data_IF_439259295997
#
_entry.id   IF_439259295997
#
_cell.length_a   1.000
_cell.length_b   1.000
_cell.length_c   1.000
_cell.angle_alpha   90.00
_cell.angle_beta   90.00
_cell.angle_gamma   90.00
#
_symmetry.space_group_name_H-M   'P 1'
#
loop_
_entity.id
_entity.type
_entity.pdbx_description
1 polymer ?
#
# COMPACT_ATOMS: atom_id res chain seq x y z
N UNK A 1 -67.22 -11.12 -13.24
CA UNK A 1 -65.98 -12.42 -13.05
C UNK A 1 -64.58 -11.71 -12.70
N UNK A 2 -64.33 -11.99 -11.97
CA UNK A 2 -63.13 -11.73 -11.40
C UNK A 2 -61.77 -11.35 -11.92
N UNK A 3 -61.01 -10.97 -12.61
CA UNK A 3 -59.47 -11.27 -13.11
C UNK A 3 -58.77 -10.68 -12.41
N UNK A 4 -57.90 -11.82 -12.11
CA UNK A 4 -56.62 -11.65 -10.88
C UNK A 4 -55.71 -11.10 -10.97
N UNK A 5 -55.04 -9.83 -10.65
CA UNK A 5 -53.96 -9.92 -10.64
C UNK A 5 -52.32 -10.24 -10.06
N UNK A 6 -51.30 -11.28 -10.34
CA UNK A 6 -49.84 -10.04 -10.32
C UNK A 6 -48.91 -9.64 -11.72
N UNK A 7 -48.52 -8.29 -11.33
CA UNK A 7 -47.28 -8.36 -10.76
C UNK A 7 -46.11 -8.86 -11.79
N UNK A 8 -45.68 -8.24 -12.77
CA UNK A 8 -44.16 -8.12 -13.11
C UNK A 8 -43.74 -7.39 -13.75
N UNK A 9 -43.11 -5.77 -13.09
CA UNK A 9 -42.20 -4.69 -13.72
C UNK A 9 -41.04 -5.61 -13.45
N UNK A 10 -40.76 -5.49 -15.18
CA UNK A 10 -39.45 -5.82 -15.60
C UNK A 10 -38.61 -4.45 -15.59
N UNK A 11 -38.73 -3.67 -15.12
CA UNK A 11 -37.43 -3.06 -14.72
C UNK A 11 -36.01 -3.29 -15.37
N UNK A 12 -35.52 -2.90 -16.75
CA UNK A 12 -34.00 -3.46 -16.49
C UNK A 12 -33.25 -2.39 -15.78
N UNK A 13 -33.16 -2.44 -15.20
CA UNK A 13 -31.56 -1.72 -14.78
C UNK A 13 -30.81 -1.95 -15.09
N UNK A 14 -30.08 -1.28 -16.80
CA UNK A 14 -28.80 -0.99 -17.02
C UNK A 14 -28.03 -0.55 -15.89
N UNK A 15 -27.76 -0.85 -15.00
CA UNK A 15 -26.54 -0.63 -14.00
C UNK A 15 -25.31 -0.13 -14.85
N UNK A 16 -24.85 0.38 -15.48
CA UNK A 16 -23.20 0.48 -16.17
C UNK A 16 -22.52 0.81 -14.73
N UNK A 17 -21.79 -0.22 -13.99
CA UNK A 17 -20.72 0.05 -12.86
C UNK A 17 -19.73 0.91 -13.48
N UNK A 18 -19.58 2.23 -13.30
CA UNK A 18 -18.34 3.16 -14.20
C UNK A 18 -17.36 2.31 -13.02
N UNK A 19 -16.25 1.47 -13.58
CA UNK A 19 -15.21 0.98 -13.24
C UNK A 19 -14.24 2.33 -13.54
N UNK A 20 -14.51 2.94 -12.48
CA UNK A 20 -12.96 3.35 -11.69
C UNK A 20 -12.07 2.79 -11.61
N UNK A 21 -11.44 1.62 -12.14
CA UNK A 21 -10.32 1.04 -11.56
C UNK A 21 -9.04 2.70 -10.78
N UNK A 22 -9.45 2.23 -9.48
CA UNK A 22 -8.42 2.85 -8.55
C UNK A 22 -7.04 2.73 -8.70
N UNK A 23 -6.27 3.57 -9.81
CA UNK A 23 -4.89 3.43 -9.74
C UNK A 23 -4.19 4.01 -8.89
N UNK A 24 -3.70 2.93 -8.25
CA UNK A 24 -2.59 3.20 -7.25
C UNK A 24 -2.61 4.05 -6.25
N UNK A 25 -3.42 4.39 -4.99
CA UNK A 25 -2.35 4.42 -3.78
C UNK A 25 -2.04 3.77 -3.47
N UNK A 26 -0.68 3.77 -3.95
CA UNK A 26 0.57 2.98 -3.80
C UNK A 26 0.45 3.66 -2.00
N UNK A 27 0.56 2.94 -1.26
CA UNK A 27 -0.05 3.39 0.15
C UNK A 27 0.74 4.69 0.99
N UNK A 28 0.29 5.02 1.89
CA UNK A 28 1.66 6.30 2.24
C UNK A 28 2.93 5.41 2.63
N UNK A 29 4.05 6.42 1.99
CA UNK A 29 5.34 5.83 1.88
C UNK A 29 6.04 5.62 3.18
N UNK A 30 6.44 5.05 3.34
CA UNK A 30 7.19 3.96 4.79
C UNK A 30 7.68 5.26 5.43
N UNK A 31 7.98 5.94 6.37
CA UNK A 31 8.33 6.53 7.42
C UNK A 31 10.35 6.22 7.26
N UNK A 32 10.21 4.97 7.56
CA UNK A 32 11.93 4.73 7.86
C UNK A 32 12.55 4.66 6.57
N UNK A 33 11.89 4.87 5.13
CA UNK A 33 12.48 4.59 3.85
C UNK A 33 12.58 5.84 3.17
N UNK A 34 11.41 6.69 3.92
CA UNK A 34 12.24 7.91 3.60
C UNK A 34 13.03 8.77 4.08
N UNK A 35 12.92 8.35 5.61
CA UNK A 35 14.47 9.29 5.97
C UNK A 35 15.66 8.53 6.38
N UNK A 36 15.68 7.34 5.28
CA UNK A 36 17.06 6.49 5.16
C UNK A 36 17.09 7.51 3.71
N UNK A 37 16.17 7.87 2.66
CA UNK A 37 16.78 8.47 1.96
C UNK A 37 17.04 9.90 1.64
N UNK A 38 16.21 11.02 2.93
CA UNK A 38 16.55 12.30 3.23
C UNK A 38 17.78 12.13 3.87
N UNK A 39 18.40 11.28 4.82
CA UNK A 39 19.93 10.82 5.12
C UNK A 39 21.43 10.92 3.96
N UNK A 40 21.02 10.59 2.54
CA UNK A 40 21.49 10.46 1.60
C UNK A 40 21.87 8.95 1.66
N UNK A 41 21.16 7.98 1.93
CA UNK A 41 21.34 6.67 2.16
C UNK A 41 20.04 5.96 0.51
N UNK A 42 19.98 5.23 1.19
CA UNK A 42 19.14 4.29 -0.17
C UNK A 42 18.46 2.93 0.83
N UNK A 43 17.28 3.22 0.34
CA UNK A 43 16.73 2.73 1.17
C UNK A 43 16.35 0.67 0.35
N UNK A 44 16.59 -0.64 0.86
CA UNK A 44 16.41 -1.77 0.37
C UNK A 44 15.44 -2.45 0.84
N UNK A 45 14.94 -3.30 0.14
CA UNK A 45 13.27 -4.30 0.67
C UNK A 45 14.53 -5.58 0.50
N UNK A 46 14.88 -6.25 1.86
CA UNK A 46 15.45 -7.27 1.27
C UNK A 46 14.69 -8.98 1.77
N UNK A 47 14.88 -9.89 1.20
CA UNK A 47 13.64 -11.53 1.64
C UNK A 47 14.73 -12.38 2.20
N UNK A 48 14.23 -12.52 2.87
CA UNK A 48 14.47 -13.91 3.41
C UNK A 48 14.35 -15.36 3.29
N UNK A 49 14.67 -16.23 3.21
CA UNK A 49 14.28 -17.73 3.11
C UNK A 49 13.18 -17.98 3.21
N UNK A 50 12.64 -17.85 3.88
CA UNK A 50 11.24 -17.97 4.38
C UNK A 50 9.89 -17.09 3.97
N UNK A 51 10.30 -16.53 3.27
CA UNK A 51 9.71 -15.22 2.51
C UNK A 51 9.41 -13.94 3.10
N UNK A 52 9.71 -14.04 4.57
CA UNK A 52 9.86 -12.77 5.33
C UNK A 52 10.70 -10.80 4.44
N UNK A 53 10.14 -10.04 4.56
CA UNK A 53 11.27 -8.65 3.97
C UNK A 53 11.01 -8.08 4.88
N UNK A 54 12.52 -7.53 4.65
CA UNK A 54 13.08 -6.74 5.81
C UNK A 54 13.56 -4.95 4.97
N UNK A 55 13.08 -3.73 5.64
CA UNK A 55 13.73 -2.65 4.90
C UNK A 55 15.48 -2.39 5.61
N UNK A 56 16.74 -2.21 4.69
CA UNK A 56 17.63 -1.34 4.71
C UNK A 56 18.48 -0.44 4.53
N UNK A 57 18.46 0.28 5.20
CA UNK A 57 19.08 1.69 4.80
C UNK A 57 20.66 1.42 4.26
N UNK A 58 20.76 1.59 3.14
CA UNK A 58 22.44 1.52 2.88
C UNK A 58 22.83 2.80 2.77
N UNK A 59 23.76 3.34 3.52
CA UNK A 59 24.17 4.92 4.02
C UNK A 59 25.46 5.22 2.96
N UNK A 60 25.73 6.37 2.99
CA UNK A 60 26.57 7.01 1.83
C UNK A 60 28.16 6.75 2.20
N UNK A 61 28.45 6.05 3.13
CA UNK A 61 29.77 5.21 3.73
C UNK A 61 29.55 3.61 3.55
N UNK A 62 28.60 3.49 2.79
CA UNK A 62 28.34 1.93 2.27
C UNK A 62 27.88 1.23 3.25
N UNK A 63 27.68 0.87 4.35
CA UNK A 63 27.35 0.66 5.87
C UNK A 63 25.90 0.53 5.59
N UNK A 64 25.32 -0.79 5.62
CA UNK A 64 23.80 -1.29 5.93
C UNK A 64 23.25 -1.34 7.15
N UNK A 65 22.16 -0.58 7.58
CA UNK A 65 21.32 -0.83 8.54
C UNK A 65 20.15 -0.92 8.66
N UNK A 66 19.42 -1.49 9.45
CA UNK A 66 17.95 -1.68 9.74
C UNK A 66 17.45 -0.46 9.21
N UNK A 67 16.59 -0.02 8.41
CA UNK A 67 15.57 1.45 8.60
C UNK A 67 14.67 1.80 9.71
N UNK A 68 13.98 0.48 10.05
CA UNK A 68 13.09 1.01 11.38
C UNK A 68 13.92 1.52 12.59
N UNK A 69 15.16 0.35 12.66
CA UNK A 69 15.94 0.88 13.85
C UNK A 69 16.54 2.41 13.69
N UNK A 70 16.88 2.51 12.52
CA UNK A 70 17.86 4.36 12.48
C UNK A 70 16.46 4.99 12.19
N UNK A 71 15.73 4.93 11.79
CA UNK A 71 15.21 5.70 11.82
C UNK A 71 13.98 6.40 13.31
N UNK A 72 13.80 4.69 14.23
CA UNK A 72 13.57 5.29 16.12
C UNK A 72 15.31 5.74 16.42
N UNK A 73 16.18 5.08 16.11
CA UNK A 73 17.08 6.15 16.89
C UNK A 73 17.20 7.29 17.06
N UNK A 74 17.11 7.93 15.73
CA UNK A 74 16.97 9.53 15.60
C UNK A 74 16.10 10.27 15.35
N UNK A 75 15.00 9.50 15.61
CA UNK A 75 13.49 10.29 16.02
C UNK A 75 13.11 9.37 17.26
N UNK A 76 13.52 10.01 18.54
CA UNK A 76 13.07 10.03 19.60
C UNK A 76 12.06 10.40 20.17
N UNK A 77 10.80 10.45 20.87
CA UNK A 77 9.84 10.66 21.36
C UNK A 77 9.90 12.23 22.35
#
# INVERSE_FOLDING_TARGET
MKQIVPLAMAAALAACSAEDSKDDMVGMANPASVYCVEKGGTSKIVKAADGSESGLCVLPNGSEVDEWRYFRENNPE
#
